data_IF_169231333172
#
_entry.id   IF_169231333172
#
_cell.length_a   1.000
_cell.length_b   1.000
_cell.length_c   1.000
_cell.angle_alpha   90.00
_cell.angle_beta   90.00
_cell.angle_gamma   90.00
#
_symmetry.space_group_name_H-M   'P 1'
#
loop_
_entity.id
_entity.type
_entity.pdbx_description
1 polymer ?
#
# COMPACT_ATOMS: atom_id res chain seq x y z
N UNK A 1 -16.32 -15.08 13.50
CA UNK A 1 -16.09 -14.15 12.27
C UNK A 1 -16.69 -14.88 10.89
N UNK A 2 -17.57 -14.70 10.09
CA UNK A 2 -17.84 -15.68 9.33
C UNK A 2 -16.99 -15.92 8.07
N UNK A 3 -16.35 -16.59 7.06
CA UNK A 3 -15.23 -16.47 6.19
C UNK A 3 -15.72 -15.03 5.32
N UNK A 4 -16.85 -14.63 5.09
CA UNK A 4 -17.18 -13.74 4.14
C UNK A 4 -17.28 -11.84 4.84
N UNK A 5 -17.08 -12.18 6.26
CA UNK A 5 -17.10 -11.10 6.92
C UNK A 5 -15.50 -10.90 7.09
N UNK A 6 -14.72 -12.02 7.09
CA UNK A 6 -13.69 -11.57 7.09
C UNK A 6 -13.06 -11.11 5.68
N UNK A 7 -13.40 -11.26 4.20
CA UNK A 7 -12.93 -11.12 3.21
C UNK A 7 -13.78 -9.84 2.88
N UNK A 8 -14.62 -9.25 3.55
CA UNK A 8 -15.45 -7.96 3.76
C UNK A 8 -14.54 -6.84 4.54
N UNK A 9 -14.11 -7.34 5.53
CA UNK A 9 -12.85 -6.26 6.40
C UNK A 9 -10.91 -6.38 5.74
N UNK A 10 -10.88 -7.38 4.52
CA UNK A 10 -10.12 -7.31 3.76
C UNK A 10 -10.06 -6.27 2.99
N UNK A 11 -11.08 -6.47 2.07
CA UNK A 11 -12.15 -5.14 0.86
C UNK A 11 -11.69 -3.89 1.50
N UNK A 12 -12.21 -3.68 2.90
CA UNK A 12 -12.12 -2.38 3.53
C UNK A 12 -10.77 -1.80 3.43
N UNK A 13 -10.21 -2.61 4.53
CA UNK A 13 -8.82 -2.08 4.26
C UNK A 13 -8.45 -1.60 2.71
N UNK A 14 -8.02 -2.61 1.91
CA UNK A 14 -8.03 -2.31 0.63
C UNK A 14 -8.45 -0.81 -0.30
N UNK A 15 -10.08 -0.85 0.20
CA UNK A 15 -10.64 0.12 -0.45
C UNK A 15 -10.11 1.55 0.66
N UNK A 16 -9.92 1.80 1.45
CA UNK A 16 -9.43 2.57 2.50
C UNK A 16 -7.65 3.15 1.74
N UNK A 17 -7.12 2.10 1.77
CA UNK A 17 -5.62 2.29 1.26
C UNK A 17 -5.47 3.04 -0.42
N UNK A 18 -6.47 2.79 -1.25
CA UNK A 18 -6.60 3.27 -2.51
C UNK A 18 -7.39 4.49 -2.34
N UNK A 19 -8.47 4.71 -1.85
CA UNK A 19 -8.78 6.08 -1.52
C UNK A 19 -7.99 6.95 -0.46
N UNK A 20 -6.95 6.85 0.55
CA UNK A 20 -6.39 7.61 1.41
C UNK A 20 -5.70 8.03 0.49
N UNK A 21 -4.78 7.18 -1.18
CA UNK A 21 -3.58 8.01 -1.90
C UNK A 21 -4.77 8.53 -2.75
N UNK A 22 -5.48 8.35 -3.33
CA UNK A 22 -6.51 8.71 -4.33
C UNK A 22 -7.33 10.22 -3.99
N UNK A 23 -7.33 10.26 -3.07
CA UNK A 23 -8.06 11.60 -2.37
C UNK A 23 -7.22 12.62 -2.31
N UNK A 24 -5.96 12.71 -1.81
CA UNK A 24 -4.85 13.14 -1.92
C UNK A 24 -4.24 14.68 -3.27
N UNK A 25 -4.79 13.58 -4.40
CA UNK A 25 -4.05 13.99 -5.46
C UNK A 25 -5.45 14.48 -6.62
N UNK A 26 -7.02 14.29 -6.26
CA UNK A 26 -7.79 13.92 -6.93
C UNK A 26 -9.09 15.04 -6.22
N UNK A 27 -8.94 14.69 -4.82
CA UNK A 27 -10.32 16.02 -4.20
C UNK A 27 -9.11 17.22 -3.68
N UNK A 28 -9.56 18.32 -4.00
CA UNK A 28 -9.71 19.09 -3.11
C UNK A 28 -9.15 19.37 -1.94
N UNK A 29 -8.13 19.78 -1.67
CA UNK A 29 -7.56 19.42 -0.29
C UNK A 29 -7.43 21.18 0.50
N UNK A 30 -7.21 21.19 1.86
CA UNK A 30 -6.56 22.35 2.61
C UNK A 30 -5.43 22.25 1.80
N UNK A 31 -4.88 21.35 2.33
CA UNK A 31 -3.42 20.88 1.78
C UNK A 31 -3.52 20.05 0.84
N UNK A 32 -3.33 20.13 -0.45
CA UNK A 32 -3.06 19.24 -1.78
C UNK A 32 -1.93 18.64 -1.76
N UNK A 33 -2.21 17.82 -2.28
CA UNK A 33 -0.50 17.05 -2.49
C UNK A 33 -0.40 16.98 -4.53
N UNK A 34 0.84 16.75 -4.76
CA UNK A 34 0.22 15.97 -6.37
C UNK A 34 0.93 14.95 -6.55
N UNK A 35 0.92 14.15 -7.54
CA UNK A 35 1.54 13.32 -8.05
C UNK A 35 3.00 12.92 -8.46
N UNK A 36 3.66 13.68 -7.81
CA UNK A 36 5.08 13.62 -8.25
C UNK A 36 5.53 13.98 -6.42
N UNK A 37 4.50 14.20 -5.43
CA UNK A 37 4.68 13.81 -4.19
C UNK A 37 4.33 12.62 -3.93
N UNK A 38 3.55 12.16 -4.22
CA UNK A 38 3.24 11.18 -4.04
C UNK A 38 4.05 10.03 -4.50
N UNK A 39 4.49 9.87 -5.62
CA UNK A 39 5.49 9.17 -6.47
C UNK A 39 7.06 9.21 -5.81
N UNK A 40 7.36 10.43 -5.09
CA UNK A 40 8.74 10.43 -4.25
C UNK A 40 8.54 9.93 -3.43
N UNK A 41 7.74 9.20 -2.47
CA UNK A 41 7.45 8.75 -1.18
C UNK A 41 7.16 7.06 -1.71
N UNK A 42 6.61 7.03 -2.62
CA UNK A 42 6.07 5.86 -2.59
C UNK A 42 7.12 4.61 -3.63
N UNK A 43 7.43 5.31 -4.58
CA UNK A 43 8.25 4.71 -5.91
C UNK A 43 9.13 3.75 -5.41
N UNK A 44 9.69 2.67 -5.65
CA UNK A 44 11.09 2.06 -4.79
C UNK A 44 11.22 1.76 -3.89
N UNK A 45 10.73 2.32 -3.00
CA UNK A 45 10.30 1.98 -1.10
C UNK A 45 10.17 0.73 -0.91
N UNK A 46 10.15 -0.20 -1.70
CA UNK A 46 9.98 -1.40 -1.28
C UNK A 46 8.76 -1.92 -0.16
N UNK A 47 8.98 -2.07 0.43
CA UNK A 47 7.68 -3.01 1.88
C UNK A 47 6.97 -1.06 2.25
N UNK A 48 5.79 -1.19 1.99
CA UNK A 48 4.81 -0.46 2.95
C UNK A 48 3.91 -1.22 4.20
N UNK A 49 3.64 -0.30 4.96
CA UNK A 49 2.61 -0.40 6.21
C UNK A 49 1.31 0.54 5.70
N UNK A 50 -0.07 0.31 6.65
CA UNK A 50 -0.78 1.48 6.61
C UNK A 50 -1.26 1.34 8.15
N UNK A 51 -1.42 2.45 8.33
CA UNK A 51 -2.44 2.63 9.64
C UNK A 51 -3.76 3.55 9.13
N UNK A 52 -4.80 2.89 10.07
CA UNK A 52 -5.84 4.21 9.73
C UNK A 52 -6.96 4.05 11.07
N UNK A 53 -7.17 5.93 11.54
CA UNK A 53 -7.39 6.03 12.94
C UNK A 53 -9.09 7.03 12.56
N UNK A 54 -9.82 6.92 13.32
CA UNK A 54 -11.38 7.47 13.21
C UNK A 54 -11.67 8.23 14.47
N UNK A 55 -11.77 8.99 15.05
CA UNK A 55 -12.07 10.08 16.65
C UNK A 55 -12.95 11.34 16.04
N UNK A 56 -13.64 11.97 17.03
CA UNK A 56 -14.40 12.67 17.39
C UNK A 56 -14.31 13.30 18.43
N UNK A 57 -15.18 14.86 18.30
CA UNK A 57 -15.24 15.59 19.64
C UNK A 57 -13.75 16.54 19.97
N UNK A 58 -13.46 16.73 20.73
CA UNK A 58 -11.65 18.20 21.09
C UNK A 58 -10.92 17.85 20.40
N UNK A 59 -10.42 16.34 20.88
CA UNK A 59 -9.23 15.71 20.46
C UNK A 59 -9.15 14.81 19.92
N UNK A 60 -10.20 14.92 18.75
CA UNK A 60 -10.21 13.86 17.57
C UNK A 60 -8.82 13.64 16.65
N UNK A 61 -8.45 14.98 16.56
CA UNK A 61 -7.16 14.87 16.02
C UNK A 61 -5.63 13.73 16.77
N UNK A 62 -5.30 14.11 17.59
CA UNK A 62 -4.69 13.25 18.80
C UNK A 62 -5.06 12.04 18.69
N UNK A 63 -6.41 11.33 19.29
CA UNK A 63 -6.80 10.09 19.04
C UNK A 63 -6.85 9.22 18.02
N UNK A 64 -7.71 9.51 16.71
CA UNK A 64 -7.49 9.40 15.66
C UNK A 64 -6.16 9.56 14.77
N UNK A 65 -4.70 9.76 15.24
CA UNK A 65 -3.51 9.90 15.13
C UNK A 65 -2.79 8.39 15.78
N UNK A 66 -3.46 8.67 16.93
CA UNK A 66 -3.08 7.39 18.12
C UNK A 66 -3.22 6.32 17.54
N UNK A 67 -4.69 6.11 17.12
CA UNK A 67 -5.24 4.52 16.65
C UNK A 67 -4.59 4.32 14.95
N UNK A 68 -4.17 5.44 14.48
CA UNK A 68 -3.80 5.39 13.28
C UNK A 68 -2.06 4.77 12.90
N UNK A 69 -1.25 5.10 14.24
CA UNK A 69 -0.06 4.36 14.10
C UNK A 69 -0.12 3.33 15.07
N UNK A 70 -1.13 3.14 15.81
CA UNK A 70 -1.14 1.67 16.98
C UNK A 70 -2.09 0.96 15.82
N UNK A 71 -2.40 0.45 14.62
CA UNK A 71 -3.06 -0.18 13.75
C UNK A 71 -2.66 -1.33 13.70
N UNK A 72 -3.50 -2.65 13.92
CA UNK A 72 -3.08 -3.71 14.18
C UNK A 72 -2.57 -4.62 12.60
N UNK A 73 -2.75 -3.31 11.13
CA UNK A 73 -1.99 -3.50 10.23
C UNK A 73 -0.67 -3.02 9.93
N UNK A 74 -0.27 -2.32 10.76
CA UNK A 74 0.99 -2.44 11.23
C UNK A 74 1.38 -3.36 12.10
N UNK A 75 1.96 -4.44 11.29
CA UNK A 75 3.07 -5.23 12.26
C UNK A 75 3.91 -5.08 13.33
N UNK A 76 5.07 -6.15 13.43
CA UNK A 76 6.23 -5.66 14.49
C UNK A 76 6.96 -4.36 14.25
N UNK A 77 6.33 -3.98 13.01
CA UNK A 77 7.39 -2.50 12.26
C UNK A 77 6.58 -1.43 12.81
N UNK A 78 6.47 -1.30 13.77
CA UNK A 78 6.14 0.16 14.64
C UNK A 78 6.55 0.99 13.25
N UNK A 79 5.72 2.85 13.09
CA UNK A 79 6.38 3.42 11.88
C UNK A 79 8.10 3.62 12.38
N UNK A 80 8.37 3.31 13.14
CA UNK A 80 9.78 3.73 13.56
C UNK A 80 10.57 3.31 12.09
N UNK A 81 11.43 3.68 11.76
CA UNK A 81 12.59 3.75 11.01
C UNK A 81 11.95 3.56 9.49
N UNK A 82 10.64 4.18 9.09
CA UNK A 82 10.20 4.26 7.94
C UNK A 82 10.94 5.53 7.15
N UNK A 83 11.36 5.56 6.10
CA UNK A 83 12.12 6.84 5.36
C UNK A 83 11.27 7.31 4.56
N UNK A 84 9.77 6.75 4.07
CA UNK A 84 8.97 8.02 4.03
C UNK A 84 7.71 7.51 4.28
N UNK A 85 6.88 8.52 4.74
CA UNK A 85 5.54 8.54 5.27
C UNK A 85 4.61 9.55 4.56
N UNK A 86 3.70 8.95 4.38
CA UNK A 86 2.54 9.76 3.56
C UNK A 86 1.17 9.89 4.48
N UNK A 87 0.67 11.18 4.67
CA UNK A 87 -0.49 11.10 5.80
C UNK A 87 -1.60 11.76 5.13
N UNK A 88 -2.70 11.12 4.86
CA UNK A 88 -4.15 11.26 4.51
C UNK A 88 -5.22 11.59 5.37
N UNK A 89 -4.94 13.21 5.69
CA UNK A 89 -5.84 13.83 6.96
C UNK A 89 -7.65 14.65 5.93
N UNK A 90 -8.48 13.50 6.55
CA UNK A 90 -10.24 13.75 6.25
C UNK A 90 -10.84 14.42 7.54
N UNK A 91 -11.57 15.79 6.79
CA UNK A 91 -12.28 16.00 8.35
C UNK A 91 -13.69 16.37 7.39
N UNK A 92 -14.51 17.26 8.67
CA UNK A 92 -15.62 18.08 8.12
C UNK A 92 -14.88 19.36 7.94
N UNK A 93 -16.00 20.23 7.63
CA UNK A 93 -15.92 21.64 7.05
C UNK A 93 -15.25 22.68 7.97
N UNK A 94 -15.10 21.52 9.16
CA UNK A 94 -14.65 22.48 10.83
C UNK A 94 -13.31 22.56 10.83
N UNK A 95 -12.51 21.12 9.85
CA UNK A 95 -10.89 21.10 10.50
C UNK A 95 -10.22 21.95 9.88
N UNK A 96 -9.11 22.18 11.23
CA UNK A 96 -8.33 23.24 11.62
C UNK A 96 -6.70 23.23 11.39
N UNK A 97 -6.21 24.33 10.94
CA UNK A 97 -4.49 24.01 10.75
C UNK A 97 -3.88 23.49 11.95
N UNK A 98 -4.46 23.63 13.27
CA UNK A 98 -4.00 23.02 14.56
C UNK A 98 -4.07 22.18 14.56
N UNK A 99 -5.08 21.15 14.14
CA UNK A 99 -5.85 19.88 14.39
C UNK A 99 -4.55 18.70 13.17
N UNK A 100 -4.38 19.51 12.17
CA UNK A 100 -3.69 19.15 11.00
C UNK A 100 -2.12 19.29 11.91
N UNK A 101 -1.60 20.14 12.57
CA UNK A 101 -0.14 20.20 13.01
C UNK A 101 -0.26 19.77 13.84
N UNK A 102 -1.39 19.30 14.90
CA UNK A 102 -1.02 18.69 16.17
C UNK A 102 -0.72 16.88 15.40
N UNK A 103 -1.33 16.13 14.82
CA UNK A 103 -1.64 14.96 14.43
C UNK A 103 -0.22 14.59 13.00
N UNK A 104 0.54 16.02 12.64
CA UNK A 104 1.57 15.98 12.11
C UNK A 104 2.96 15.55 12.68
N UNK A 105 2.63 16.25 13.90
CA UNK A 105 3.67 16.42 15.48
C UNK A 105 3.65 14.92 15.66
N UNK A 106 3.00 14.59 16.16
CA UNK A 106 3.09 13.22 16.37
C UNK A 106 3.80 12.17 15.87
N UNK A 107 3.13 11.82 14.89
CA UNK A 107 3.58 11.31 13.40
C UNK A 107 4.93 11.29 13.16
N UNK A 108 5.60 13.01 13.28
CA UNK A 108 6.93 12.86 13.41
C UNK A 108 8.30 12.60 14.16
N UNK A 109 7.28 12.95 15.77
CA UNK A 109 8.08 11.93 16.24
C UNK A 109 7.97 10.47 16.88
N UNK A 110 6.89 9.88 15.93
CA UNK A 110 7.26 8.62 15.61
C UNK A 110 7.63 7.83 14.32
N UNK A 111 8.16 8.69 13.72
CA UNK A 111 8.83 8.25 12.66
C UNK A 111 10.49 8.70 12.41
N UNK A 112 11.00 8.14 11.58
CA UNK A 112 12.48 8.63 12.19
C UNK A 112 13.18 9.74 11.20
N UNK A 113 14.05 10.34 12.02
CA UNK A 113 14.43 11.68 11.94
C UNK A 113 14.91 11.93 10.48
N UNK A 114 14.93 11.37 9.52
CA UNK A 114 15.34 11.60 8.44
C UNK A 114 14.48 11.13 7.82
N UNK A 115 13.19 10.98 8.05
CA UNK A 115 11.69 10.67 6.97
C UNK A 115 11.78 11.37 6.34
N UNK A 116 11.22 11.23 5.20
CA UNK A 116 10.39 12.32 4.22
C UNK A 116 9.21 12.16 4.66
N UNK A 117 8.49 12.98 5.13
CA UNK A 117 6.99 12.98 5.48
C UNK A 117 6.25 14.35 4.71
N UNK A 118 4.94 13.37 4.37
CA UNK A 118 4.44 14.42 3.48
C UNK A 118 3.17 14.15 3.63
N UNK A 119 2.02 15.39 4.28
CA UNK A 119 0.82 15.28 4.90
C UNK A 119 0.06 16.13 3.71
N UNK A 120 -1.29 15.43 3.68
CA UNK A 120 -2.35 16.35 2.99
C UNK A 120 -3.44 16.56 3.61
N UNK A 121 -4.55 17.45 3.66
CA UNK A 121 -5.40 17.57 4.52
C UNK A 121 -7.04 17.72 3.41
N UNK A 122 -7.68 16.78 4.04
CA UNK A 122 -9.03 16.95 2.55
C UNK A 122 -9.99 17.08 3.55
N UNK A 123 -10.75 18.14 2.90
CA UNK A 123 -12.42 18.55 3.46
C UNK A 123 -13.35 17.40 2.83
N UNK A 124 -14.10 16.74 3.63
CA UNK A 124 -15.11 16.10 3.36
C UNK A 124 -16.56 16.55 4.11
N UNK A 125 -17.35 17.68 3.29
CA UNK A 125 -18.68 17.61 4.47
C UNK A 125 -18.94 16.48 5.18
N UNK A 126 -19.24 15.31 4.41
CA UNK A 126 -19.84 13.94 5.17
C UNK A 126 -20.15 13.69 6.69
N UNK A 127 -18.23 14.14 6.78
CA UNK A 127 -17.52 13.96 8.12
C UNK A 127 -18.24 14.61 9.50
N UNK A 128 -18.60 16.08 8.99
CA UNK A 128 -19.02 17.18 10.13
C UNK A 128 -18.22 16.86 11.66
N UNK A 129 -18.33 16.13 12.41
CA UNK A 129 -17.27 16.40 13.86
C UNK A 129 -16.30 15.18 13.66
N UNK A 130 -16.03 13.89 12.88
CA UNK A 130 -15.38 13.13 12.72
C UNK A 130 -14.54 13.40 11.46
N UNK A 131 -12.83 12.89 12.01
CA UNK A 131 -11.62 12.94 11.76
C UNK A 131 -11.39 11.57 10.93
N UNK A 132 -10.79 11.74 10.03
CA UNK A 132 -10.15 10.48 9.40
C UNK A 132 -8.58 10.37 9.58
N UNK A 133 -8.19 9.95 10.10
CA UNK A 133 -6.35 9.90 9.48
C UNK A 133 -6.14 8.77 8.99
N UNK A 134 -5.15 8.43 8.21
CA UNK A 134 -4.51 7.35 7.20
C UNK A 134 -3.20 7.68 7.19
N UNK A 135 -2.69 6.69 7.47
CA UNK A 135 -0.61 6.86 7.55
C UNK A 135 0.02 5.93 6.57
N UNK A 136 0.47 6.19 5.54
CA UNK A 136 1.16 4.74 5.02
C UNK A 136 2.86 5.39 5.22
N UNK A 137 3.19 4.43 5.66
CA UNK A 137 4.94 4.23 5.97
C UNK A 137 5.54 3.24 5.02
N UNK A 138 6.75 3.89 4.35
CA UNK A 138 7.46 3.09 3.52
C UNK A 138 8.57 3.50 3.62
N UNK A 139 9.67 2.33 2.60
CA UNK A 139 10.93 2.11 3.18
C UNK A 139 11.64 1.48 3.83
N UNK A 140 11.08 1.00 4.93
CA UNK A 140 11.58 -0.29 5.81
C UNK A 140 12.49 -0.89 5.80
N UNK A 141 13.94 -0.65 6.22
CA UNK A 141 15.10 -1.76 5.81
C UNK A 141 14.67 -3.16 5.93
N UNK A 142 15.13 -3.45 4.74
CA UNK A 142 15.13 -5.07 4.56
C UNK A 142 15.06 -6.41 6.16
N UNK A 143 16.20 -5.94 7.00
CA UNK A 143 16.59 -6.58 7.83
C UNK A 143 15.54 -6.67 9.11
N UNK A 144 14.56 -6.04 9.08
CA UNK A 144 12.95 -6.11 9.97
C UNK A 144 12.35 -7.31 9.46
N UNK A 145 12.33 -7.70 8.23
CA UNK A 145 11.17 -8.58 7.77
C UNK A 145 11.88 -9.92 7.96
N UNK A 146 13.28 -10.24 8.41
CA UNK A 146 13.69 -11.49 8.19
C UNK A 146 13.82 -12.61 9.14
N UNK A 147 12.76 -11.86 10.32
CA UNK A 147 12.49 -12.67 11.68
C UNK A 147 10.97 -13.47 11.70
N UNK A 148 10.57 -13.38 10.27
CA UNK A 148 9.28 -13.94 10.43
C UNK A 148 9.48 -14.70 8.85
N UNK A 149 10.60 -15.16 8.35
CA UNK A 149 11.07 -16.97 7.06
C UNK A 149 11.02 -18.05 8.35
N UNK A 150 9.88 -18.31 8.08
CA UNK A 150 9.48 -20.06 8.49
C UNK A 150 10.38 -20.68 7.69
N UNK A 151 11.45 -21.34 8.29
CA UNK A 151 12.46 -21.87 7.54
C UNK A 151 11.84 -22.60 6.90
N UNK A 152 11.38 -23.13 5.99
CA UNK A 152 11.16 -23.44 4.46
C UNK A 152 12.97 -24.36 4.41
N UNK A 153 13.56 -25.07 4.89
CA UNK A 153 14.23 -25.70 4.91
C UNK A 153 13.72 -27.07 4.34
N UNK A 154 13.42 -27.04 2.71
CA UNK A 154 13.23 -27.67 2.19
C UNK A 154 14.04 -27.22 1.22
N UNK A 155 15.01 -28.54 1.30
CA UNK A 155 16.36 -29.10 0.71
C UNK A 155 15.78 -28.85 -1.03
N UNK A 156 16.07 -28.05 -1.91
CA UNK A 156 16.11 -28.02 -3.15
C UNK A 156 16.88 -29.20 -3.76
N UNK A 157 16.11 -30.43 -4.66
CA UNK A 157 16.35 -31.39 -5.60
C UNK A 157 17.32 -30.46 -6.52
N UNK A 158 18.38 -30.43 -6.43
CA UNK A 158 19.31 -30.33 -8.04
C UNK A 158 19.14 -31.49 -9.04
N UNK A 159 18.20 -31.71 -9.36
CA UNK A 159 18.21 -31.72 -11.01
C UNK A 159 16.64 -31.86 -11.63
N UNK A 160 16.54 -31.68 -12.83
CA UNK A 160 15.35 -31.52 -13.76
C UNK A 160 15.05 -33.06 -14.04
N UNK A 161 13.76 -33.85 -13.81
CA UNK A 161 13.37 -34.85 -14.19
C UNK A 161 14.56 -35.36 -15.97
N UNK A 162 15.00 -36.17 -16.09
CA UNK A 162 15.60 -36.56 -17.01
C UNK A 162 14.43 -37.59 -17.39
N UNK A 163 13.38 -36.88 -18.81
CA UNK A 163 12.43 -37.89 -19.75
C UNK A 163 13.28 -38.78 -20.37
N UNK A 164 13.01 -40.32 -19.70
CA UNK A 164 13.43 -41.43 -20.92
C UNK A 164 12.47 -41.74 -21.68
N UNK A 165 12.92 -40.89 -23.13
CA UNK A 165 11.63 -41.22 -24.14
C UNK A 165 11.43 -42.68 -24.56
N UNK A 166 10.67 -43.24 -24.12
CA UNK A 166 9.78 -44.19 -24.44
C UNK A 166 9.78 -44.13 -26.14
N UNK A 167 10.08 -44.84 -26.96
CA UNK A 167 9.56 -44.94 -28.42
C UNK A 167 8.24 -45.10 -28.62
N UNK A 168 7.59 -44.39 -28.79
CA UNK A 168 6.08 -44.39 -29.05
C UNK A 168 5.02 -43.01 -28.95
N UNK A 169 5.59 -41.98 -28.23
CA UNK A 169 4.64 -40.89 -28.33
C UNK A 169 5.08 -39.72 -29.64
N UNK A 170 4.54 -40.00 -30.92
CA UNK A 170 4.68 -39.04 -31.76
C UNK A 170 3.48 -38.15 -31.66
N UNK A 171 3.11 -36.97 -30.43
CA UNK A 171 2.36 -36.03 -31.21
C UNK A 171 3.50 -34.45 -31.35
N UNK A 172 3.18 -34.55 -32.52
CA UNK A 172 3.92 -33.38 -33.04
C UNK A 172 3.41 -31.98 -32.29
N UNK A 173 5.01 -31.28 -31.69
CA UNK A 173 4.54 -30.20 -31.44
C UNK A 173 5.06 -29.00 -32.26
N UNK A 174 3.74 -28.26 -32.70
CA UNK A 174 3.93 -27.17 -33.20
C UNK A 174 4.81 -26.23 -32.99
N UNK A 175 6.00 -26.36 -33.72
CA UNK A 175 6.95 -25.55 -33.36
C UNK A 175 6.16 -24.12 -33.26
N UNK A 176 6.40 -23.57 -31.81
CA UNK A 176 6.16 -22.07 -31.81
C UNK A 176 7.05 -21.29 -32.35
N UNK A 177 7.33 -20.65 -33.70
CA UNK A 177 8.08 -19.62 -34.10
C UNK A 177 8.08 -19.06 -32.77
N UNK A 178 9.58 -18.41 -33.10
CA UNK A 178 10.10 -17.51 -32.10
C UNK A 178 9.31 -15.76 -32.68
N UNK A 179 8.34 -15.15 -31.98
CA UNK A 179 7.78 -14.75 -32.12
C UNK A 179 8.19 -13.31 -31.22
N UNK A 180 8.90 -12.59 -32.17
CA UNK A 180 9.57 -11.25 -32.33
C UNK A 180 8.89 -10.97 -30.74
N UNK A 181 10.33 -10.29 -29.79
CA UNK A 181 9.60 -9.43 -28.33
C UNK A 181 9.28 -8.01 -28.35
N UNK A 182 9.19 -7.93 -29.67
CA UNK A 182 8.52 -6.24 -30.00
C UNK A 182 6.92 -6.15 -30.13
N UNK A 183 6.30 -7.11 -30.07
CA UNK A 183 4.62 -6.97 -30.04
C UNK A 183 3.74 -7.26 -29.03
N UNK A 184 4.60 -7.07 -27.81
CA UNK A 184 4.26 -7.25 -26.60
C UNK A 184 2.40 -6.42 -26.16
N UNK A 185 2.64 -5.16 -27.33
CA UNK A 185 1.77 -3.98 -27.08
C UNK A 185 0.49 -3.85 -27.12
N UNK A 186 -0.70 -5.02 -28.23
CA UNK A 186 -1.11 -5.34 -28.64
C UNK A 186 -2.00 -5.96 -28.12
N UNK A 187 -3.25 -6.30 -27.24
CA UNK A 187 -3.73 -7.28 -26.75
C UNK A 187 -4.32 -8.28 -27.56
N UNK A 188 -3.80 -9.62 -27.17
CA UNK A 188 -4.10 -10.96 -27.67
C UNK A 188 -5.38 -10.91 -28.77
N UNK A 189 -6.32 -10.52 -28.51
CA UNK A 189 -7.70 -11.02 -29.29
C UNK A 189 -7.59 -9.67 -30.58
N UNK A 190 -6.59 -9.36 -31.01
CA UNK A 190 -6.37 -8.56 -32.00
C UNK A 190 -5.56 -9.42 -32.68
N UNK A 191 -4.36 -9.74 -32.14
CA UNK A 191 -3.37 -10.69 -33.35
C UNK A 191 -4.27 -11.59 -34.31
N UNK A 192 -4.94 -12.43 -33.58
CA UNK A 192 -5.75 -13.72 -34.19
C UNK A 192 -6.61 -13.29 -35.51
N UNK A 193 -6.55 -12.37 -35.52
CA UNK A 193 -7.52 -11.85 -36.68
C UNK A 193 -6.62 -11.30 -38.31
N UNK A 194 -6.36 -11.65 -38.19
CA UNK A 194 -4.50 -11.36 -39.47
C UNK A 194 -3.46 -12.59 -40.23
N UNK A 195 -4.15 -13.80 -39.44
CA UNK A 195 -3.53 -14.76 -40.07
C UNK A 195 -5.01 -15.58 -40.63
#
# INVERSE_FOLDING_TARGET
VSLQDAFKLADDVLRQAVQGISDLITVPGLINLDFADVKAIMAGMGLALMGAGRASGEHRAMEATQQAISSPLLEEATIEGAKGVLINITGGSDLTLYEVNEASSIIREAADEDANIIFGAVIDESLHDEMKITVIATGFDKESADSGRIAANAAMPSAPPRYTRTPGDDLTRPTVNQARTDDLDVPTFIRKKAD
#
